data_IF_872310516421
#
_entry.id   IF_872310516421
#
_cell.length_a   1.000
_cell.length_b   1.000
_cell.length_c   1.000
_cell.angle_alpha   90.00
_cell.angle_beta   90.00
_cell.angle_gamma   90.00
#
_symmetry.space_group_name_H-M   'P 1'
#
loop_
_entity.id
_entity.type
_entity.pdbx_description
1 polymer ?
#
# COMPACT_ATOMS: atom_id res chain seq x y z
N UNK A 1 1.80 -20.34 29.58
CA UNK A 1 1.93 -20.29 28.23
C UNK A 1 1.13 -19.40 27.63
N UNK A 2 1.52 -18.29 27.11
CA UNK A 2 0.68 -17.15 26.49
C UNK A 2 0.91 -17.51 25.10
N UNK A 3 -0.58 -17.96 24.71
CA UNK A 3 -0.53 -18.17 23.57
C UNK A 3 0.17 -17.35 22.43
N UNK A 4 0.76 -17.11 21.60
CA UNK A 4 0.83 -16.11 20.50
C UNK A 4 0.19 -16.30 19.53
N UNK A 5 -0.83 -15.28 19.12
CA UNK A 5 -1.74 -15.82 18.43
C UNK A 5 -1.61 -15.75 17.11
N UNK A 6 -1.59 -16.64 16.09
CA UNK A 6 -1.22 -16.49 14.93
C UNK A 6 -1.78 -15.50 14.17
N UNK A 7 -0.91 -14.37 13.57
CA UNK A 7 -1.55 -13.28 12.63
C UNK A 7 -2.06 -13.89 11.85
N UNK A 8 -3.37 -13.34 11.55
CA UNK A 8 -4.57 -13.89 10.36
C UNK A 8 -4.23 -12.88 9.16
N UNK A 9 -3.23 -13.91 8.15
CA UNK A 9 -2.74 -13.81 7.02
C UNK A 9 -4.27 -12.93 5.85
N UNK A 10 -3.70 -12.25 5.23
CA UNK A 10 -4.59 -11.78 3.76
C UNK A 10 -5.22 -10.13 4.20
N UNK A 11 -6.03 -10.15 3.42
CA UNK A 11 -6.52 -8.16 3.31
C UNK A 11 -6.47 -7.56 4.42
N UNK A 12 -5.84 -6.31 4.63
CA UNK A 12 -5.95 -5.88 5.90
C UNK A 12 -6.71 -4.03 5.25
N UNK A 13 -6.46 -3.27 4.50
CA UNK A 13 -7.12 -2.32 3.91
C UNK A 13 -6.53 -2.11 2.53
N UNK A 14 -7.46 -1.20 2.36
CA UNK A 14 -6.17 -0.41 0.94
C UNK A 14 -6.69 1.17 0.83
N UNK A 15 -5.69 2.28 0.32
CA UNK A 15 -5.40 3.37 0.06
C UNK A 15 -6.80 3.71 -0.66
N UNK A 16 -7.03 5.08 -0.63
CA UNK A 16 -7.95 5.48 -1.69
C UNK A 16 -7.23 5.63 -3.21
N UNK A 17 -8.18 5.38 -4.43
CA UNK A 17 -7.53 5.69 -5.37
C UNK A 17 -7.05 6.63 -6.24
N UNK A 18 -5.82 6.44 -6.29
CA UNK A 18 -5.52 7.91 -6.41
C UNK A 18 -4.46 7.89 -7.87
N UNK A 19 -4.30 9.16 -8.57
CA UNK A 19 -3.95 9.08 -10.02
C UNK A 19 -2.36 9.29 -9.63
N UNK A 20 -1.42 8.67 -10.33
CA UNK A 20 -0.21 8.45 -10.17
C UNK A 20 1.12 7.79 -11.18
N UNK A 21 2.18 7.83 -11.24
CA UNK A 21 2.88 7.54 -12.00
C UNK A 21 4.28 6.87 -11.52
N UNK A 22 4.81 5.76 -12.22
CA UNK A 22 6.40 5.03 -12.05
C UNK A 22 5.85 3.85 -12.09
N UNK A 23 6.63 2.93 -11.82
CA UNK A 23 6.46 1.44 -11.82
C UNK A 23 6.15 0.76 -13.48
N UNK A 24 7.09 1.68 -13.98
CA UNK A 24 7.24 1.39 -15.82
C UNK A 24 5.77 2.27 -16.46
N UNK A 25 5.46 3.05 -15.95
CA UNK A 25 4.35 3.88 -15.88
C UNK A 25 4.67 5.55 -16.61
N UNK A 26 4.64 6.21 -17.52
CA UNK A 26 5.43 7.57 -17.56
C UNK A 26 4.28 8.67 -17.67
N UNK A 27 2.81 7.91 -17.72
CA UNK A 27 1.83 8.26 -17.85
C UNK A 27 1.11 7.92 -16.55
N UNK A 28 0.37 8.99 -15.80
CA UNK A 28 -0.63 8.57 -14.73
C UNK A 28 -1.68 8.05 -14.85
N UNK A 29 -1.80 6.61 -13.76
CA UNK A 29 -3.06 5.55 -13.74
C UNK A 29 -3.59 6.29 -12.58
N UNK A 30 -4.77 5.58 -12.75
CA UNK A 30 -5.12 5.24 -11.04
C UNK A 30 -5.06 4.04 -10.45
N UNK A 31 -4.57 4.06 -9.65
CA UNK A 31 -3.86 3.03 -8.67
C UNK A 31 -4.35 3.19 -7.28
N UNK A 32 -4.93 1.98 -6.61
CA UNK A 32 -4.56 1.79 -5.05
C UNK A 32 -3.55 0.95 -4.46
N UNK A 33 -3.08 0.91 -3.37
CA UNK A 33 -2.14 0.50 -2.85
C UNK A 33 -2.98 -0.98 -1.85
N UNK A 34 -3.05 -2.14 -2.38
CA UNK A 34 -3.88 -2.99 -0.82
C UNK A 34 -2.67 -3.31 0.11
N UNK A 35 -3.34 -3.69 0.99
CA UNK A 35 -2.09 -4.17 2.31
C UNK A 35 -2.77 -5.74 2.73
N UNK A 36 -1.56 -6.26 2.65
CA UNK A 36 -1.86 -8.26 3.16
C UNK A 36 -1.10 -8.72 3.93
N UNK A 37 -1.31 -9.39 4.99
CA UNK A 37 -0.42 -9.68 6.53
C UNK A 37 0.40 -10.86 5.86
N UNK A 38 1.07 -10.80 5.88
CA UNK A 38 1.48 -12.11 5.44
C UNK A 38 2.13 -13.28 6.70
N UNK A 39 2.81 -14.03 6.49
CA UNK A 39 2.56 -15.64 7.46
C UNK A 39 4.24 -14.43 8.65
N UNK A 40 4.85 -14.06 8.26
CA UNK A 40 5.85 -13.67 8.82
C UNK A 40 6.00 -11.91 9.50
N UNK A 41 4.57 -12.03 9.94
CA UNK A 41 3.78 -11.08 10.43
C UNK A 41 4.05 -9.81 9.46
N UNK A 42 5.09 -9.50 8.28
CA UNK A 42 5.17 -8.56 7.23
C UNK A 42 3.85 -8.18 6.59
N UNK A 43 3.81 -7.02 6.47
CA UNK A 43 2.95 -6.37 5.54
C UNK A 43 3.29 -6.16 4.03
N UNK A 44 2.68 -7.00 3.01
CA UNK A 44 2.83 -6.71 1.89
C UNK A 44 2.08 -5.61 0.90
N UNK A 45 2.40 -4.65 0.44
CA UNK A 45 1.68 -3.27 -0.36
C UNK A 45 1.54 -3.87 -2.14
N UNK A 46 0.95 -3.88 -1.99
CA UNK A 46 0.53 -4.84 -3.70
C UNK A 46 -0.63 -3.63 -4.44
N UNK A 47 0.40 -3.41 -5.80
CA UNK A 47 -0.31 -2.33 -6.80
C UNK A 47 -1.72 -2.56 -7.51
N UNK A 48 -2.55 -2.11 -7.06
CA UNK A 48 -3.50 -2.40 -8.27
C UNK A 48 -4.44 -1.85 -8.86
N UNK A 49 -5.24 -1.54 -9.68
CA UNK A 49 -6.16 -0.69 -10.51
C UNK A 49 -7.01 0.04 -9.32
N UNK A 50 -7.17 1.21 -9.30
CA UNK A 50 -7.77 1.85 -8.26
C UNK A 50 -9.24 1.65 -8.36
N UNK A 51 -10.00 1.78 -9.87
CA UNK A 51 -11.37 1.15 -10.30
C UNK A 51 -11.62 -0.01 -10.26
N UNK A 52 -10.86 -1.29 -10.96
CA UNK A 52 -10.85 -2.70 -11.06
C UNK A 52 -10.45 -3.55 -9.89
N UNK A 53 -9.80 -3.06 -9.27
CA UNK A 53 -8.60 -4.10 -8.13
C UNK A 53 -8.16 -5.17 -9.03
N UNK A 54 -7.88 -4.94 -10.41
CA UNK A 54 -6.74 -5.71 -11.10
C UNK A 54 -5.05 -5.52 -10.52
N UNK A 55 -4.87 -6.65 -10.53
CA UNK A 55 -3.16 -6.43 -10.22
C UNK A 55 -2.13 -5.59 -11.06
N UNK A 56 -1.66 -5.00 -10.87
CA UNK A 56 -0.83 -4.15 -11.91
C UNK A 56 0.40 -5.01 -11.85
N UNK A 57 0.47 -5.68 -12.83
CA UNK A 57 1.83 -6.92 -12.48
C UNK A 57 3.20 -6.04 -12.69
N UNK A 58 3.78 -4.82 -13.49
CA UNK A 58 4.53 -4.97 -13.92
C UNK A 58 5.11 -3.82 -12.58
N UNK A 59 4.06 -3.50 -11.68
CA UNK A 59 4.28 -3.07 -10.44
C UNK A 59 4.98 -3.92 -9.56
N UNK A 60 6.27 -3.30 -8.64
CA UNK A 60 6.86 -4.31 -7.59
C UNK A 60 5.85 -4.64 -6.69
N UNK A 61 5.82 -5.35 -6.05
CA UNK A 61 5.35 -5.90 -4.59
C UNK A 61 6.19 -5.12 -3.60
N UNK A 62 5.94 -4.79 -2.44
CA UNK A 62 7.05 -4.08 -1.59
C UNK A 62 6.42 -5.16 0.15
N UNK A 63 7.54 -5.97 0.41
CA UNK A 63 7.29 -5.95 1.58
C UNK A 63 7.51 -5.26 2.44
N UNK A 64 7.27 -4.26 3.66
CA UNK A 64 7.13 -3.97 4.86
C UNK A 64 7.43 -4.15 6.32
N UNK A 65 8.06 -4.52 7.45
CA UNK A 65 7.81 -4.86 8.62
C UNK A 65 6.61 -4.44 9.21
N UNK A 66 6.08 -5.27 10.66
CA UNK A 66 4.86 -5.16 11.42
C UNK A 66 5.29 -3.54 11.79
N UNK A 67 6.44 -3.37 12.34
CA UNK A 67 7.05 -2.35 12.98
C UNK A 67 7.03 -1.06 11.99
N UNK A 68 7.60 -1.34 10.73
CA UNK A 68 7.10 0.29 9.80
C UNK A 68 5.78 0.40 9.52
N UNK A 69 4.90 -0.92 9.78
CA UNK A 69 3.43 -0.67 9.32
C UNK A 69 2.87 -0.33 10.69
N UNK A 70 3.24 -0.59 11.85
CA UNK A 70 2.67 -0.15 12.85
C UNK A 70 2.91 1.24 13.54
N UNK A 71 3.89 1.77 13.16
CA UNK A 71 4.31 3.05 12.76
C UNK A 71 3.69 4.08 11.46
N UNK A 72 3.32 3.80 10.25
CA UNK A 72 3.05 4.36 9.45
C UNK A 72 2.14 5.26 9.93
N UNK A 73 2.65 6.92 9.26
CA UNK A 73 1.41 7.93 9.68
C UNK A 73 0.38 8.00 9.78
N UNK A 74 -0.13 8.45 10.54
CA UNK A 74 -1.96 8.77 10.89
C UNK A 74 -1.77 9.79 11.45
N UNK A 75 -2.99 11.23 9.97
CA UNK A 75 -3.49 12.07 10.69
C UNK A 75 -4.78 12.20 10.69
N UNK A 76 -5.94 11.82 11.40
CA UNK A 76 -7.22 12.38 11.47
C UNK A 76 -7.71 13.51 10.77
N UNK A 77 -7.07 14.49 10.24
CA UNK A 77 -7.03 15.79 9.42
C UNK A 77 -7.11 15.74 8.65
N UNK A 78 -5.82 14.57 7.80
CA UNK A 78 -5.83 14.23 6.66
C UNK A 78 -5.54 12.51 6.13
N UNK A 79 -6.73 12.67 5.21
CA UNK A 79 -6.91 11.34 4.75
C UNK A 79 -6.07 10.57 4.10
N UNK A 80 -5.08 11.63 3.26
CA UNK A 80 -4.30 11.43 2.77
C UNK A 80 -3.07 10.79 2.57
N UNK A 81 -2.44 11.25 4.06
CA UNK A 81 -1.45 10.95 4.70
C UNK A 81 -0.59 9.76 4.56
N UNK A 82 -1.62 8.39 5.03
CA UNK A 82 -1.39 7.41 4.66
C UNK A 82 -1.37 6.80 3.20
N UNK A 83 -2.21 7.39 2.06
CA UNK A 83 -1.84 7.08 0.56
C UNK A 83 -0.69 7.62 0.31
N UNK A 84 -0.19 8.88 0.85
CA UNK A 84 1.37 9.32 0.43
C UNK A 84 2.23 8.55 0.76
N UNK A 85 2.17 8.40 1.74
CA UNK A 85 2.99 6.82 2.43
C UNK A 85 3.13 5.86 1.95
N UNK A 86 2.22 4.92 1.70
CA UNK A 86 2.07 3.76 0.76
C UNK A 86 1.91 4.09 -0.88
N UNK A 87 1.89 5.07 -0.98
CA UNK A 87 2.35 5.08 -2.61
C UNK A 87 4.18 5.27 -2.67
N UNK A 88 4.73 6.23 -1.96
CA UNK A 88 5.70 6.42 -2.14
C UNK A 88 6.47 5.32 -1.43
N UNK A 89 6.59 4.73 -0.76
CA UNK A 89 7.01 3.26 -0.71
C UNK A 89 6.73 1.82 -1.92
N UNK A 90 5.39 1.84 -2.13
CA UNK A 90 5.17 0.81 -3.66
C UNK A 90 5.91 1.92 -4.66
N UNK A 91 6.73 2.83 -4.61
CA UNK A 91 7.22 3.20 -5.53
C UNK A 91 6.47 4.19 -6.60
N UNK A 92 5.28 4.69 -6.37
CA UNK A 92 4.26 5.60 -7.30
C UNK A 92 4.62 7.31 -6.85
N UNK A 93 4.57 7.98 -7.62
CA UNK A 93 4.88 9.55 -7.96
C UNK A 93 3.06 9.85 -7.68
N UNK A 94 2.91 10.80 -6.95
CA UNK A 94 1.31 11.21 -6.75
C UNK A 94 1.48 12.45 -7.74
N UNK A 95 0.09 12.39 -8.78
CA UNK A 95 -0.18 13.67 -9.34
C UNK A 95 -0.04 15.14 -8.78
N UNK A 96 -0.51 15.33 -7.71
CA UNK A 96 -0.49 16.32 -6.94
C UNK A 96 0.43 16.64 -5.90
N UNK A 97 1.68 15.81 -5.92
CA UNK A 97 3.19 16.32 -5.21
C UNK A 97 3.96 16.32 -6.65
N UNK A 98 3.36 16.80 -7.91
CA UNK A 98 4.19 17.36 -8.93
C UNK A 98 4.04 18.62 -9.16
#
# INVERSE_FOLDING_TARGET
>A
MNAIATPVMGFITCTEPLQAKGNGYDYPILVRIEFERQSDDSVQLISRGGHTGTLITNARRVNISSHDWDNRPYDPLDSLVLNRWAFSKAGWVLRDDE
#
